data_IF_058392318611
#
_entry.id   IF_058392318611
#
_cell.length_a   1.000
_cell.length_b   1.000
_cell.length_c   1.000
_cell.angle_alpha   90.00
_cell.angle_beta   90.00
_cell.angle_gamma   90.00
#
_symmetry.space_group_name_H-M   'P 1'
#
loop_
_entity.id
_entity.type
_entity.pdbx_description
1 polymer ?
#
# COMPACT_ATOMS: atom_id res chain seq x y z
N UNK A 1 -34.60 42.58 47.62
CA UNK A 1 -33.79 43.43 46.27
C UNK A 1 -32.40 42.70 45.75
N UNK A 2 -32.67 41.36 44.84
CA UNK A 2 -31.63 40.85 44.49
C UNK A 2 -30.73 41.01 43.64
N UNK A 3 -29.63 41.03 43.53
CA UNK A 3 -28.43 41.12 42.60
C UNK A 3 -26.86 39.88 42.73
N UNK A 4 -27.81 38.89 41.87
CA UNK A 4 -27.01 38.10 40.68
C UNK A 4 -25.15 37.86 41.15
N UNK A 5 -25.33 36.74 41.73
CA UNK A 5 -24.18 35.84 41.72
C UNK A 5 -23.84 35.40 39.81
N UNK A 6 -22.97 35.93 39.36
CA UNK A 6 -22.19 35.72 38.15
C UNK A 6 -20.61 34.87 38.30
N UNK A 7 -21.18 33.58 38.55
CA UNK A 7 -19.65 32.35 38.23
C UNK A 7 -19.52 32.72 36.87
N UNK A 8 -18.06 32.60 36.79
CA UNK A 8 -18.01 32.55 35.58
C UNK A 8 -18.46 31.16 34.89
N UNK A 9 -18.66 30.76 33.87
CA UNK A 9 -19.28 29.92 32.76
C UNK A 9 -18.11 29.46 32.54
N UNK A 10 -18.14 28.17 32.71
CA UNK A 10 -17.51 26.42 32.49
C UNK A 10 -17.73 26.36 30.92
N UNK A 11 -16.52 27.08 30.11
CA UNK A 11 -16.61 26.89 28.43
C UNK A 11 -15.22 25.71 29.09
N UNK A 12 -15.59 24.41 28.69
CA UNK A 12 -14.87 23.78 28.98
C UNK A 12 -15.24 22.10 28.37
N UNK A 13 -16.29 21.84 27.68
CA UNK A 13 -16.88 20.75 26.90
C UNK A 13 -17.45 20.88 25.58
N UNK A 14 -16.44 20.93 24.66
CA UNK A 14 -16.54 20.98 23.40
C UNK A 14 -15.32 20.99 22.32
N UNK A 15 -14.56 19.54 22.63
CA UNK A 15 -14.24 18.93 21.49
C UNK A 15 -13.91 17.80 21.63
N UNK A 16 -14.28 17.16 22.45
CA UNK A 16 -13.37 15.91 23.18
C UNK A 16 -13.95 14.58 22.44
N UNK A 17 -15.26 14.51 21.05
CA UNK A 17 -15.78 13.85 20.21
C UNK A 17 -14.94 13.67 19.44
N UNK A 18 -14.55 14.82 19.11
CA UNK A 18 -14.17 15.11 17.38
C UNK A 18 -12.13 14.23 17.82
N UNK A 19 -11.73 14.89 19.01
CA UNK A 19 -10.53 14.67 19.04
C UNK A 19 -9.67 12.47 19.62
N UNK A 20 -10.78 12.57 19.81
CA UNK A 20 -11.12 10.90 19.76
C UNK A 20 -10.93 10.18 18.13
N UNK A 21 -11.60 10.74 17.67
CA UNK A 21 -12.02 10.13 16.29
C UNK A 21 -10.63 10.66 14.84
N UNK A 22 -10.19 11.59 15.22
CA UNK A 22 -9.24 12.19 14.40
C UNK A 22 -7.93 11.68 14.85
N UNK A 23 -7.70 11.19 16.50
CA UNK A 23 -6.83 10.57 16.18
C UNK A 23 -6.61 9.14 16.14
N UNK A 24 -7.57 8.52 15.87
CA UNK A 24 -7.63 7.19 14.96
C UNK A 24 -6.66 7.25 13.52
N UNK A 25 -7.24 8.45 12.85
CA UNK A 25 -7.05 8.88 11.52
C UNK A 25 -5.44 9.11 11.81
N UNK A 26 -4.98 9.04 12.59
CA UNK A 26 -3.66 10.05 12.78
C UNK A 26 -2.42 8.32 13.35
N UNK A 27 -2.88 7.58 14.01
CA UNK A 27 -2.74 5.98 13.88
C UNK A 27 -2.23 5.44 13.40
N UNK A 28 -1.09 4.92 12.62
CA UNK A 28 -0.13 4.53 11.56
C UNK A 28 -1.14 2.72 12.11
N UNK A 29 -1.18 2.35 13.00
CA UNK A 29 -1.40 1.10 12.98
C UNK A 29 -2.62 0.64 13.19
N UNK A 30 -3.91 1.22 12.96
CA UNK A 30 -5.20 1.30 13.07
C UNK A 30 -5.63 1.64 11.87
N UNK A 31 -5.04 2.51 10.81
CA UNK A 31 -4.92 3.09 9.35
C UNK A 31 -4.55 1.07 9.02
N UNK A 32 -3.43 0.72 8.82
CA UNK A 32 -2.74 -0.29 8.69
C UNK A 32 -4.09 -1.61 8.81
N UNK A 33 -4.19 -1.46 9.74
CA UNK A 33 -5.62 -2.97 10.14
C UNK A 33 -6.18 -2.67 9.26
N UNK A 34 -7.38 -1.11 9.32
CA UNK A 34 -8.27 -0.80 8.30
C UNK A 34 -8.24 -1.32 7.25
N UNK A 35 -6.73 -0.67 6.42
CA UNK A 35 -6.86 -1.08 5.11
C UNK A 35 -6.40 -2.82 4.67
N UNK A 36 -6.13 -3.80 6.00
CA UNK A 36 -6.31 -5.04 6.08
C UNK A 36 -7.30 -5.52 5.63
N UNK A 37 -8.22 -5.11 5.53
CA UNK A 37 -9.68 -5.99 5.23
C UNK A 37 -9.96 -5.55 3.79
N UNK A 38 -9.20 -5.15 3.40
CA UNK A 38 -9.14 -4.95 1.66
C UNK A 38 -8.14 -6.39 1.08
N UNK A 39 -7.34 -6.87 1.90
CA UNK A 39 -6.57 -8.17 1.74
C UNK A 39 -7.43 -9.79 1.85
N UNK A 40 -7.10 -10.37 0.37
CA UNK A 40 -7.55 -11.89 0.54
C UNK A 40 -7.61 -12.52 1.74
N UNK A 41 -8.38 -13.26 2.46
CA UNK A 41 -8.02 -13.97 3.72
C UNK A 41 -7.13 -14.79 3.33
N UNK A 42 -6.04 -14.72 4.40
CA UNK A 42 -4.26 -15.41 4.37
C UNK A 42 -4.56 -16.81 4.91
N UNK A 43 -5.37 -17.42 4.04
CA UNK A 43 -5.43 -18.87 4.08
C UNK A 43 -4.67 -19.58 3.29
N UNK A 44 -3.21 -20.23 3.64
CA UNK A 44 -1.97 -21.13 2.84
C UNK A 44 -2.50 -21.87 1.34
N UNK A 45 -3.77 -21.90 1.63
CA UNK A 45 -3.98 -22.62 0.53
C UNK A 45 -4.90 -21.97 -0.91
N UNK A 46 -4.76 -20.51 -0.43
CA UNK A 46 -5.31 -19.67 -1.31
C UNK A 46 -4.85 -19.89 -2.89
N UNK A 47 -5.82 -19.55 -3.74
CA UNK A 47 -4.70 -19.52 -5.33
C UNK A 47 -3.75 -18.32 -5.75
N UNK A 48 -4.56 -17.30 -4.91
CA UNK A 48 -3.88 -16.10 -5.16
C UNK A 48 -3.68 -14.69 -3.63
N UNK A 49 -2.24 -14.90 -3.62
CA UNK A 49 -2.25 -13.88 -2.33
C UNK A 49 -2.35 -12.04 -2.66
N UNK A 50 -2.47 -12.09 -3.96
CA UNK A 50 -2.61 -10.49 -4.56
C UNK A 50 -4.36 -10.17 -4.12
N UNK A 51 -4.37 -9.04 -3.81
CA UNK A 51 -5.36 -7.99 -3.95
C UNK A 51 -5.95 -8.04 -5.53
N UNK A 52 -7.07 -7.74 -4.87
CA UNK A 52 -8.25 -8.04 -5.91
C UNK A 52 -8.26 -6.84 -6.98
N UNK A 53 -8.73 -6.31 -8.11
CA UNK A 53 -8.36 -5.86 -8.64
C UNK A 53 -8.97 -4.20 -7.98
N UNK A 54 -10.58 -4.67 -7.57
CA UNK A 54 -11.05 -3.29 -6.80
C UNK A 54 -10.26 -3.13 -5.79
N UNK A 55 -9.66 -3.86 -4.39
CA UNK A 55 -9.06 -3.41 -3.53
C UNK A 55 -7.65 -2.95 -3.82
N UNK A 56 -6.92 -3.18 -4.72
CA UNK A 56 -6.21 -2.03 -5.29
C UNK A 56 -6.13 -1.34 -5.19
N UNK A 57 -7.82 -0.62 -6.43
CA UNK A 57 -7.97 0.26 -7.01
C UNK A 57 -8.24 1.44 -5.53
N UNK A 58 -8.67 0.59 -4.55
CA UNK A 58 -9.32 1.23 -3.20
C UNK A 58 -8.25 1.92 -2.03
N UNK A 59 -7.13 1.02 -2.20
CA UNK A 59 -5.99 1.49 -1.50
C UNK A 59 -5.33 2.39 -2.17
N UNK A 60 -4.93 2.40 -3.49
CA UNK A 60 -4.43 3.48 -4.65
C UNK A 60 -5.20 5.01 -4.10
N UNK A 61 -6.07 5.13 -4.19
CA UNK A 61 -7.15 6.27 -3.97
C UNK A 61 -7.11 6.41 -2.82
N UNK A 62 -6.98 5.61 -1.30
CA UNK A 62 -6.94 6.03 0.22
C UNK A 62 -5.53 6.76 -0.09
N UNK A 63 -4.39 5.96 -0.66
CA UNK A 63 -3.14 6.70 -0.75
C UNK A 63 -2.98 8.35 -1.44
N UNK A 64 -4.11 8.36 -2.21
CA UNK A 64 -3.98 9.41 -3.05
C UNK A 64 -5.03 10.80 -2.27
N UNK A 65 -5.48 10.18 -0.97
CA UNK A 65 -6.50 11.19 -0.37
C UNK A 65 -5.87 12.11 0.69
N UNK A 66 -5.33 11.69 1.29
CA UNK A 66 -3.85 12.19 2.25
C UNK A 66 -2.94 12.07 2.79
N UNK A 67 -1.92 12.44 3.17
CA UNK A 67 -0.38 12.25 3.40
C UNK A 67 -0.66 11.18 4.42
N UNK A 68 -1.44 11.46 5.80
CA UNK A 68 -1.17 10.42 6.45
C UNK A 68 -2.07 8.85 6.21
N UNK A 69 -2.42 8.77 4.58
CA UNK A 69 -2.83 7.75 4.73
C UNK A 69 -2.05 6.55 3.22
N UNK A 70 -1.10 7.77 2.80
CA UNK A 70 -0.26 6.97 1.86
C UNK A 70 0.71 5.97 2.63
N UNK A 71 1.23 6.19 3.74
CA UNK A 71 2.16 4.91 4.23
C UNK A 71 1.78 3.76 4.32
N UNK A 72 0.29 3.73 4.94
CA UNK A 72 -0.15 2.58 5.79
C UNK A 72 -0.98 1.89 4.47
N UNK A 73 -1.82 2.79 3.33
CA UNK A 73 -2.47 1.79 2.35
C UNK A 73 -1.41 1.49 1.48
N UNK A 74 -0.34 2.16 0.87
CA UNK A 74 0.65 1.66 0.47
C UNK A 74 1.71 0.55 0.80
N UNK A 75 1.34 0.43 1.87
CA UNK A 75 2.18 -0.77 2.97
C UNK A 75 1.33 -2.13 2.23
N UNK A 76 -0.27 -1.84 3.14
CA UNK A 76 -1.36 -2.67 1.92
C UNK A 76 -0.92 -3.47 0.96
N UNK A 77 -0.52 -2.39 0.05
CA UNK A 77 -1.24 -2.56 -1.47
C UNK A 77 -0.06 -3.03 -1.86
N UNK A 78 0.99 -3.08 -1.20
CA UNK A 78 2.54 -3.96 -2.22
C UNK A 78 2.80 -5.14 -0.78
N UNK A 79 1.62 -5.72 0.17
CA UNK A 79 2.43 -6.19 1.02
C UNK A 79 2.27 -8.22 0.75
N UNK A 80 1.31 -8.33 -0.35
CA UNK A 80 1.29 -9.46 -0.99
C UNK A 80 1.45 -9.07 -2.59
N UNK A 81 2.43 -10.12 -3.22
CA UNK A 81 2.23 -10.25 -4.47
C UNK A 81 2.66 -11.45 -5.33
N UNK A 82 1.93 -11.80 -6.53
CA UNK A 82 1.79 -12.96 -7.23
C UNK A 82 3.31 -12.63 -8.00
N UNK A 83 4.07 -12.02 -8.33
CA UNK A 83 4.40 -11.73 -9.33
C UNK A 83 5.79 -10.77 -9.01
N UNK A 84 7.31 -10.43 -9.14
CA UNK A 84 7.71 -9.40 -9.46
C UNK A 84 7.55 -8.76 -10.51
N UNK A 85 7.04 -8.53 -11.44
CA UNK A 85 6.47 -7.36 -12.62
C UNK A 85 6.44 -6.44 -12.07
N UNK A 86 5.73 -6.05 -11.26
CA UNK A 86 5.29 -4.55 -10.59
C UNK A 86 6.28 -3.76 -10.15
N UNK A 87 6.73 -4.53 -9.44
CA UNK A 87 8.39 -3.92 -8.81
C UNK A 87 9.47 -3.40 -9.74
N UNK A 88 9.62 -4.50 -10.72
CA UNK A 88 10.29 -4.62 -12.19
C UNK A 88 9.80 -2.75 -13.45
N UNK A 89 8.85 -3.37 -13.12
CA UNK A 89 7.91 -1.98 -14.07
C UNK A 89 8.01 -0.30 -13.17
N UNK A 90 8.37 -0.48 -11.72
CA UNK A 90 8.92 0.88 -11.47
C UNK A 90 10.25 1.37 -12.44
N UNK A 91 10.83 0.61 -12.69
CA UNK A 91 12.32 1.56 -13.26
C UNK A 91 11.38 1.67 -14.62
N UNK A 92 11.80 3.05 -15.29
CA UNK A 92 10.98 3.62 -16.13
C UNK A 92 12.39 3.10 -17.39
N UNK A 93 13.55 2.45 -17.05
CA UNK A 93 14.21 2.25 -18.32
C UNK A 93 13.59 0.74 -18.27
N UNK A 94 12.90 -0.23 -17.91
CA UNK A 94 12.37 -1.17 -18.07
C UNK A 94 11.06 -1.40 -19.26
N UNK A 95 11.41 -2.09 -20.06
CA UNK A 95 10.38 -1.53 -21.35
C UNK A 95 10.25 -3.01 -21.76
N UNK A 96 9.15 -3.32 -22.32
CA UNK A 96 8.94 -4.75 -23.59
C UNK A 96 9.20 -4.69 -24.59
N UNK A 97 10.17 -5.41 -25.23
CA UNK A 97 10.37 -5.19 -26.81
C UNK A 97 9.85 -6.09 -27.41
N UNK A 98 8.23 -6.39 -27.90
CA UNK A 98 8.42 -7.61 -28.48
C UNK A 98 8.03 -8.92 -26.93
N UNK A 99 8.41 -10.19 -26.84
CA UNK A 99 7.91 -10.90 -26.29
C UNK A 99 8.66 -10.90 -24.72
N UNK A 100 10.29 -9.69 -24.67
CA UNK A 100 11.12 -9.75 -24.12
C UNK A 100 10.86 -8.41 -23.23
N UNK A 101 11.65 -8.64 -21.87
CA UNK A 101 11.53 -7.46 -21.51
C UNK A 101 13.47 -6.86 -21.50
N UNK A 102 13.69 -5.72 -21.62
CA UNK A 102 15.29 -5.09 -21.50
C UNK A 102 15.03 -4.09 -20.90
N UNK A 103 15.95 -3.65 -20.89
CA UNK A 103 16.91 -2.13 -19.93
C UNK A 103 17.15 -1.32 -21.15
N UNK A 104 16.13 -0.04 -21.62
CA UNK A 104 16.42 0.66 -22.31
C UNK A 104 17.00 2.07 -21.99
N UNK A 105 18.01 2.30 -21.71
CA UNK A 105 18.79 2.98 -21.02
C UNK A 105 19.15 2.85 -19.55
N UNK A 106 20.18 3.57 -18.62
CA UNK A 106 20.89 4.03 -17.69
C UNK A 106 19.75 3.37 -16.53
N UNK A 107 20.32 2.18 -15.71
CA UNK A 107 19.73 2.30 -13.97
C UNK A 107 20.49 3.32 -13.64
N UNK A 108 19.79 4.37 -13.09
CA UNK A 108 20.24 5.65 -12.05
C UNK A 108 19.74 4.77 -10.61
N UNK A 109 21.09 4.95 -9.41
CA UNK A 109 20.60 5.03 -8.14
C UNK A 109 18.93 5.53 -7.80
N UNK A 110 18.98 6.96 -8.32
CA UNK A 110 17.43 7.24 -8.06
C UNK A 110 16.33 6.28 -8.14
N UNK A 111 16.69 5.39 -9.59
CA UNK A 111 15.21 3.95 -9.94
C UNK A 111 15.48 3.20 -8.82
N UNK A 112 16.93 3.05 -8.65
CA UNK A 112 17.05 1.78 -7.64
C UNK A 112 16.64 2.07 -6.43
N UNK A 113 16.71 3.38 -5.79
CA UNK A 113 16.01 3.58 -4.45
C UNK A 113 14.92 3.59 -4.29
N UNK A 114 13.74 3.89 -5.37
CA UNK A 114 12.23 3.92 -5.35
C UNK A 114 12.15 2.38 -5.58
N UNK A 115 12.70 1.26 -6.47
CA UNK A 115 12.56 0.00 -6.31
C UNK A 115 12.75 -0.24 -4.72
N UNK A 116 13.62 -0.16 -3.77
CA UNK A 116 13.91 -0.35 -2.80
C UNK A 116 12.55 0.49 -1.97
N UNK A 117 12.33 1.12 -1.92
CA UNK A 117 11.25 1.51 -1.41
C UNK A 117 9.87 1.40 -1.67
N UNK A 118 9.51 0.20 -2.37
CA UNK A 118 8.53 -0.14 -2.51
C UNK A 118 8.86 -2.04 -2.16
N UNK A 119 10.04 -2.29 -2.50
CA UNK A 119 10.35 -3.37 -2.38
C UNK A 119 10.50 -4.07 -0.28
N UNK A 120 10.79 -3.25 -0.05
CA UNK A 120 10.24 -3.22 1.91
C UNK A 120 9.02 -3.77 1.74
N UNK A 121 7.85 -3.23 1.52
CA UNK A 121 6.66 -3.08 1.91
C UNK A 121 6.36 -4.53 1.38
N UNK A 122 7.33 -5.10 0.58
CA UNK A 122 6.32 -6.70 0.27
C UNK A 122 7.03 -7.65 1.55
N UNK A 123 5.88 -8.47 1.91
CA UNK A 123 6.24 -9.07 2.70
C UNK A 123 5.86 -10.92 2.51
N UNK A 124 4.83 -10.68 1.59
CA UNK A 124 4.60 -12.35 1.01
C UNK A 124 4.45 -11.85 -0.41
N UNK A 125 5.80 -13.04 -0.72
CA UNK A 125 5.88 -12.83 -2.18
C UNK A 125 5.82 -14.65 -2.79
N UNK A 126 4.64 -14.55 -3.91
CA UNK A 126 4.29 -15.94 -4.78
C UNK A 126 5.31 -15.91 -6.02
N UNK A 127 6.08 -17.05 -6.21
CA UNK A 127 6.74 -17.00 -7.08
C UNK A 127 6.18 -18.13 -7.78
N UNK A 128 5.15 -18.29 -8.78
CA UNK A 128 4.55 -19.35 -9.36
C UNK A 128 5.86 -19.59 -10.42
N UNK A 129 6.29 -21.35 -9.95
CA UNK A 129 7.23 -21.45 -10.50
C UNK A 129 8.08 -20.75 -12.21
N UNK A 130 9.11 -20.31 -11.85
CA UNK A 130 10.07 -19.84 -13.69
C UNK A 130 10.00 -21.20 -13.99
N UNK A 131 9.31 -22.19 -14.39
CA UNK A 131 9.68 -23.26 -15.41
C UNK A 131 8.56 -23.63 -15.87
N UNK A 132 8.68 -22.90 -17.55
CA UNK A 132 8.90 -23.43 -18.40
C UNK A 132 9.35 -22.33 -19.75
N UNK A 133 11.07 -22.46 -19.98
CA UNK A 133 11.87 -22.11 -20.73
C UNK A 133 11.60 -23.43 -21.26
N UNK A 134 10.42 -23.90 -22.24
CA UNK A 134 10.43 -25.19 -22.93
C UNK A 134 11.63 -24.72 -24.10
N UNK A 135 13.06 -24.92 -24.00
CA UNK A 135 14.07 -25.76 -24.55
C UNK A 135 13.38 -26.47 -25.70
N UNK A 136 13.07 -25.51 -26.42
CA UNK A 136 12.54 -26.54 -27.76
C UNK A 136 13.95 -26.39 -28.68
N UNK A 137 14.80 -27.45 -28.59
CA UNK A 137 16.17 -27.97 -28.78
C UNK A 137 15.73 -28.25 -30.54
N UNK A 138 16.98 -27.47 -31.26
CA UNK A 138 16.74 -27.61 -32.72
C UNK A 138 16.58 -29.14 -32.58
N UNK A 139 15.89 -29.69 -33.76
CA UNK A 139 16.01 -30.80 -34.63
C UNK A 139 15.68 -30.75 -36.26
#
# INVERSE_FOLDING_TARGET
>A
MDAYSKDPLDLGSANTKNASQEAVLENFDLLENIFSFFEPPSDVSSASWALSLPGRQALLNAALTCKVFVDPAMDILWRSMDSLTPLVKILPTFVMIGTEYTVNGAILDSHLRRVDDYARRIRRLRLDSLHSVKREIWH
#
